data_IF_552746506628
#
_entry.id   IF_552746506628
#
_cell.length_a   1.000
_cell.length_b   1.000
_cell.length_c   1.000
_cell.angle_alpha   90.00
_cell.angle_beta   90.00
_cell.angle_gamma   90.00
#
_symmetry.space_group_name_H-M   'P 1'
#
loop_
_entity.id
_entity.type
_entity.pdbx_description
1 polymer ?
#
# COMPACT_ATOMS: atom_id res chain seq x y z
N UNK A 1 -10.90 15.79 1.65
CA UNK A 1 -10.56 15.19 0.81
C UNK A 1 -11.22 14.25 1.32
N UNK A 2 -12.34 13.30 0.41
CA UNK A 2 -13.12 12.13 1.11
C UNK A 2 -12.35 10.83 1.02
N UNK A 3 -12.17 10.39 1.88
CA UNK A 3 -11.46 9.02 1.60
C UNK A 3 -12.24 7.60 1.68
N UNK A 4 -13.13 8.18 1.25
CA UNK A 4 -14.15 6.91 1.56
C UNK A 4 -14.40 6.11 0.16
N UNK A 5 -14.15 7.14 -0.60
CA UNK A 5 -13.58 6.65 -2.26
C UNK A 5 -12.94 5.67 -2.63
N UNK A 6 -11.85 5.34 -1.43
CA UNK A 6 -10.68 4.55 -1.59
C UNK A 6 -11.11 3.59 -2.07
N UNK A 7 -10.35 2.90 -3.43
CA UNK A 7 -10.56 1.64 -4.27
C UNK A 7 -9.86 0.77 -3.65
N UNK A 8 -9.72 -0.22 -2.99
CA UNK A 8 -8.83 -0.74 -1.72
C UNK A 8 -8.03 -1.48 -2.97
N UNK A 9 -6.59 -1.83 -3.31
CA UNK A 9 -6.34 -3.46 -3.97
C UNK A 9 -5.29 -3.89 -3.41
N UNK A 10 -5.30 -5.02 -3.38
CA UNK A 10 -4.52 -6.19 -2.43
C UNK A 10 -3.59 -6.32 -3.76
N UNK A 11 -1.97 -6.53 -2.76
CA UNK A 11 -1.17 -6.81 -3.26
C UNK A 11 -0.87 -8.05 -3.71
N UNK A 12 0.10 -8.45 -4.93
CA UNK A 12 0.28 -9.73 -5.69
C UNK A 12 2.04 -10.10 -4.73
N UNK A 13 2.70 -9.48 -3.96
CA UNK A 13 3.73 -9.81 -3.85
C UNK A 13 3.77 -10.41 -2.43
N UNK A 14 2.59 -10.69 -1.89
CA UNK A 14 2.39 -11.75 -1.14
C UNK A 14 2.15 -12.89 -0.84
N UNK A 15 3.51 -13.77 -1.38
CA UNK A 15 3.75 -15.39 -1.22
C UNK A 15 2.22 -16.10 -0.38
N UNK A 16 2.59 -17.61 -1.27
CA UNK A 16 1.46 -18.60 -0.76
C UNK A 16 1.48 -19.05 0.65
N UNK A 17 2.02 -18.51 1.58
CA UNK A 17 2.40 -18.70 2.80
C UNK A 17 1.80 -18.07 3.63
N UNK A 18 0.77 -17.44 4.00
CA UNK A 18 -0.19 -17.00 4.50
C UNK A 18 -0.58 -15.43 4.86
N UNK A 19 -0.88 -14.91 3.70
CA UNK A 19 -1.76 -13.99 3.65
C UNK A 19 -1.35 -12.53 2.86
N UNK A 20 -1.91 -12.01 2.19
CA UNK A 20 -2.39 -10.28 1.43
C UNK A 20 -1.94 -10.05 2.46
N UNK A 21 -0.99 -9.12 3.25
CA UNK A 21 -1.05 -8.17 4.06
C UNK A 21 -1.06 -6.99 4.04
N UNK A 22 -0.85 -6.42 2.86
CA UNK A 22 -1.11 -5.17 2.34
C UNK A 22 -1.98 -4.57 1.26
N UNK A 23 -3.06 -3.44 1.74
CA UNK A 23 -3.85 -3.34 0.32
C UNK A 23 -3.47 -1.60 0.18
N UNK A 24 -3.60 -0.85 -0.96
CA UNK A 24 -3.30 0.28 -1.18
C UNK A 24 -4.06 0.81 -2.14
N UNK A 25 -4.54 2.08 -1.89
CA UNK A 25 -5.55 2.73 -2.90
C UNK A 25 -5.24 4.02 -3.70
N UNK A 26 -4.69 3.98 -4.85
CA UNK A 26 -4.42 4.76 -5.58
C UNK A 26 -5.28 5.69 -6.34
N UNK A 27 -6.30 5.41 -6.54
CA UNK A 27 -7.45 6.33 -7.18
C UNK A 27 -8.07 7.05 -6.99
N UNK A 28 -7.41 7.72 -5.63
CA UNK A 28 -7.60 9.49 -4.86
C UNK A 28 -6.57 9.95 -5.81
N UNK A 29 -7.56 11.40 -5.78
CA UNK A 29 -6.22 12.49 -7.02
C UNK A 29 -5.29 12.74 -5.65
N UNK A 30 -3.96 13.05 -5.78
CA UNK A 30 -3.29 13.45 -4.83
C UNK A 30 -2.78 12.94 -4.01
N UNK A 31 -2.82 11.50 -3.88
CA UNK A 31 -3.38 10.52 -2.38
C UNK A 31 -2.85 9.09 -2.92
N UNK A 32 -2.24 8.44 -2.44
CA UNK A 32 -1.82 7.43 -2.22
C UNK A 32 -2.18 6.54 -0.80
N UNK A 33 -2.83 5.66 -0.24
CA UNK A 33 -3.69 5.43 1.00
C UNK A 33 -3.08 3.71 0.68
N UNK A 34 -2.09 2.89 1.84
CA UNK A 34 -1.41 2.31 2.32
C UNK A 34 -2.17 1.46 3.70
N UNK A 35 -2.72 0.37 3.64
CA UNK A 35 -3.00 -0.19 5.16
C UNK A 35 -2.59 -1.45 5.35
N UNK A 36 -2.27 -1.89 6.57
CA UNK A 36 -2.82 -3.46 6.69
C UNK A 36 -3.46 -4.30 6.32
N UNK A 37 -4.37 -5.10 5.65
CA UNK A 37 -5.15 -6.11 5.51
C UNK A 37 -5.20 -7.30 6.94
N UNK A 38 -4.27 -7.19 7.84
CA UNK A 38 -4.35 -8.23 9.18
C UNK A 38 -4.60 -7.23 10.30
N UNK A 39 -4.11 -5.86 9.87
CA UNK A 39 -4.26 -4.61 11.71
C UNK A 39 -4.92 -3.65 10.75
N UNK A 40 -5.95 -3.55 10.49
CA UNK A 40 -7.50 -2.65 10.12
C UNK A 40 -7.64 -1.29 10.76
N UNK A 41 -7.12 -1.43 12.05
CA UNK A 41 -7.35 -0.90 13.16
C UNK A 41 -5.91 0.07 13.56
N UNK A 42 -4.93 -0.91 12.70
CA UNK A 42 -3.48 0.46 12.84
C UNK A 42 -3.37 1.54 12.26
N UNK A 43 -4.54 1.91 11.43
CA UNK A 43 -4.53 2.80 11.08
C UNK A 43 -4.16 3.06 9.32
N UNK A 44 -3.86 4.17 8.50
CA UNK A 44 -3.82 4.23 6.84
C UNK A 44 -2.56 5.28 7.21
N UNK A 45 -1.69 4.65 6.27
CA UNK A 45 -0.28 5.18 5.83
C UNK A 45 -0.63 6.28 4.56
N UNK A 46 -0.64 7.47 4.51
CA UNK A 46 -0.94 8.21 3.91
C UNK A 46 0.48 8.91 2.84
N UNK A 47 0.48 8.97 1.49
CA UNK A 47 1.52 9.52 0.49
C UNK A 47 1.40 10.39 -0.21
N UNK A 48 2.11 11.03 -0.59
CA UNK A 48 2.22 11.94 -2.16
C UNK A 48 2.74 11.08 -3.29
N UNK A 49 1.89 10.82 -4.23
CA UNK A 49 2.04 9.91 -5.49
C UNK A 49 3.71 9.53 -5.87
N UNK A 50 3.94 11.20 -6.15
CA UNK A 50 5.59 11.28 -6.20
C UNK A 50 6.16 10.03 -5.24
N UNK A 51 5.80 10.24 -3.98
CA UNK A 51 6.52 9.50 -3.08
C UNK A 51 6.37 8.27 -2.52
N UNK A 52 5.24 7.59 -3.39
CA UNK A 52 4.76 6.28 -3.42
C UNK A 52 5.46 5.65 -4.12
N UNK A 53 5.58 6.43 -5.62
CA UNK A 53 6.52 5.87 -6.65
C UNK A 53 7.64 5.49 -6.51
N UNK A 54 8.64 6.84 -5.47
CA UNK A 54 10.02 6.49 -4.99
C UNK A 54 10.34 5.43 -4.28
N UNK A 55 9.03 5.42 -3.34
CA UNK A 55 9.58 3.62 -2.36
C UNK A 55 9.18 3.01 -3.09
N UNK A 56 7.97 2.43 -3.52
CA UNK A 56 7.95 1.20 -4.96
C UNK A 56 9.60 0.72 -5.54
N UNK A 57 9.72 1.86 -6.16
CA UNK A 57 11.04 2.02 -7.22
C UNK A 57 12.33 1.29 -5.85
N UNK A 58 12.45 2.01 -4.88
CA UNK A 58 13.44 1.73 -3.96
C UNK A 58 12.87 0.17 -3.29
N UNK A 59 12.36 -0.20 -3.03
CA UNK A 59 11.58 -1.42 -2.47
C UNK A 59 11.97 -2.91 -3.60
N UNK A 60 11.55 -2.18 -4.95
CA UNK A 60 12.09 -3.08 -5.98
C UNK A 60 13.72 -3.54 -6.25
N UNK A 61 14.51 -2.54 -5.40
CA UNK A 61 16.02 -2.91 -5.75
C UNK A 61 16.38 -3.54 -4.37
N UNK A 62 16.09 -2.67 -3.24
CA UNK A 62 16.66 -3.43 -2.30
C UNK A 62 16.14 -4.67 -2.07
N UNK A 63 14.90 -5.64 -2.63
CA UNK A 63 14.98 -7.33 -2.51
C UNK A 63 14.22 -7.49 -1.28
N UNK A 64 13.49 -8.79 -0.81
CA UNK A 64 13.33 -8.61 0.71
C UNK A 64 14.16 -8.16 1.30
N UNK A 65 14.57 -8.10 2.46
CA UNK A 65 15.51 -7.89 3.55
C UNK A 65 15.15 -9.08 4.09
N UNK A 66 16.55 -10.58 3.94
CA UNK A 66 16.30 -11.43 4.69
C UNK A 66 16.77 -11.21 6.42
#
# INVERSE_FOLDING_TARGET
MDMSQARWRKSTRSGNNGGACVEVADNLPGVVLVRDTKDRDGGTLTFAPAAWAGFVSLAKRIGPVG
#
